data_IF_606165433250
#
_entry.id   IF_606165433250
#
_cell.length_a   1.000
_cell.length_b   1.000
_cell.length_c   1.000
_cell.angle_alpha   90.00
_cell.angle_beta   90.00
_cell.angle_gamma   90.00
#
_symmetry.space_group_name_H-M   'P 1'
#
loop_
_entity.id
_entity.type
_entity.pdbx_description
1 polymer ?
#
# COMPACT_ATOMS: atom_id res chain seq x y z
N UNK A 1 7.34 -20.04 -21.75
CA UNK A 1 7.50 -18.69 -21.30
C UNK A 1 6.94 -18.65 -19.87
N UNK A 2 7.56 -18.30 -18.95
CA UNK A 2 7.09 -18.06 -17.42
C UNK A 2 6.34 -17.15 -17.31
N UNK A 3 5.01 -17.01 -17.37
CA UNK A 3 4.41 -16.25 -16.48
C UNK A 3 4.52 -15.84 -15.23
N UNK A 4 6.12 -15.24 -15.04
CA UNK A 4 6.25 -14.74 -13.42
C UNK A 4 4.70 -14.29 -12.93
N UNK A 5 4.42 -14.46 -11.93
CA UNK A 5 3.79 -13.64 -11.40
C UNK A 5 4.08 -12.32 -10.89
N UNK A 6 3.12 -11.42 -11.00
CA UNK A 6 4.15 -9.70 -11.14
C UNK A 6 3.97 -9.88 -9.45
N UNK A 7 5.42 -9.11 -9.62
CA UNK A 7 5.81 -8.48 -8.17
C UNK A 7 4.83 -7.28 -7.86
N UNK A 8 3.94 -7.44 -7.30
CA UNK A 8 3.45 -6.27 -6.47
C UNK A 8 3.69 -6.00 -5.27
N UNK A 9 4.19 -6.19 -4.58
CA UNK A 9 4.92 -6.21 -3.28
C UNK A 9 3.52 -6.70 -1.99
N UNK A 10 2.71 -7.30 -2.69
CA UNK A 10 1.41 -8.00 -1.66
C UNK A 10 0.63 -6.63 -1.55
N UNK A 11 0.73 -5.78 -2.84
CA UNK A 11 -0.56 -4.31 -2.70
C UNK A 11 -1.30 -4.36 -3.62
N UNK A 12 -0.91 -5.67 -4.82
CA UNK A 12 -2.22 -5.95 -5.62
C UNK A 12 -2.37 -7.77 -6.02
N UNK A 13 -3.58 -7.68 -6.25
CA UNK A 13 -4.28 -8.93 -6.91
C UNK A 13 -3.77 -9.52 -7.94
N UNK A 14 -4.11 -8.29 -8.92
CA UNK A 14 -3.78 -8.30 -10.80
C UNK A 14 -2.68 -7.55 -10.97
N UNK A 15 -2.25 -7.48 -12.32
CA UNK A 15 -1.90 -6.90 -13.45
C UNK A 15 -2.32 -6.97 -14.53
N UNK A 16 -2.32 -5.34 -15.00
CA UNK A 16 -3.02 -5.14 -16.35
C UNK A 16 -1.36 -4.68 -17.67
N UNK A 17 -1.69 -5.19 -18.92
CA UNK A 17 -0.94 -4.57 -19.60
C UNK A 17 -0.54 -2.95 -20.09
N UNK A 18 -0.06 -2.09 -19.29
CA UNK A 18 -0.38 -0.86 -19.35
C UNK A 18 1.09 -0.13 -20.43
N UNK A 19 0.72 0.21 -21.62
CA UNK A 19 1.91 0.92 -22.44
C UNK A 19 2.98 0.04 -22.60
N UNK A 20 1.98 -1.53 -23.67
CA UNK A 20 3.56 -2.25 -23.66
C UNK A 20 3.96 -2.71 -22.34
N UNK A 21 4.04 -2.74 -20.95
CA UNK A 21 4.26 -2.98 -19.85
C UNK A 21 3.28 -3.43 -18.87
N UNK A 22 3.91 -4.37 -18.19
CA UNK A 22 2.96 -5.76 -17.01
C UNK A 22 3.17 -4.66 -15.82
N UNK A 23 2.10 -3.68 -15.83
CA UNK A 23 2.30 -3.49 -14.35
C UNK A 23 1.05 -3.48 -13.15
N UNK A 24 1.44 -3.70 -12.16
CA UNK A 24 0.04 -4.32 -10.98
C UNK A 24 -0.83 -3.32 -11.05
N UNK A 25 -2.49 -3.70 -10.38
CA UNK A 25 -3.31 -2.84 -10.64
C UNK A 25 -3.45 -2.33 -8.94
N UNK A 26 -2.07 -1.27 -8.37
CA UNK A 26 -1.83 -1.61 -6.62
C UNK A 26 -3.35 -1.20 -5.93
N UNK A 27 -3.03 -1.34 -4.99
CA UNK A 27 -3.93 -0.82 -3.89
C UNK A 27 -3.64 -0.26 -2.25
N UNK A 28 -4.04 -0.20 -1.30
CA UNK A 28 -3.41 -0.11 -0.51
C UNK A 28 -2.67 0.93 0.16
N UNK A 29 -2.78 2.18 -0.79
CA UNK A 29 -2.47 3.68 -1.63
C UNK A 29 -0.79 4.10 -1.95
N UNK A 30 -0.92 2.68 -2.64
CA UNK A 30 0.76 2.13 -3.38
C UNK A 30 0.71 2.84 -4.91
N UNK A 31 1.71 2.93 -5.44
CA UNK A 31 2.23 3.17 -6.81
C UNK A 31 3.01 2.87 -7.32
N UNK A 32 3.24 2.47 -8.76
CA UNK A 32 4.64 2.10 -9.69
C UNK A 32 4.07 0.77 -10.14
N UNK A 33 5.11 0.44 -11.39
CA UNK A 33 4.76 -0.65 -11.74
C UNK A 33 4.59 -2.40 -10.81
N UNK A 34 5.31 -1.96 -9.68
CA UNK A 34 5.57 -3.08 -8.52
C UNK A 34 4.85 -2.56 -7.25
N UNK A 35 4.25 -1.32 -7.04
CA UNK A 35 3.18 -0.77 -5.55
C UNK A 35 4.86 -0.56 -4.76
N UNK A 36 5.84 0.09 -5.43
CA UNK A 36 6.61 -0.07 -4.40
C UNK A 36 6.81 1.59 -4.11
N UNK A 37 6.45 2.13 -3.95
CA UNK A 37 6.03 3.46 -3.84
C UNK A 37 4.69 4.05 -2.90
N UNK A 38 4.38 5.01 -2.07
CA UNK A 38 3.21 5.62 -1.92
C UNK A 38 2.17 6.36 -2.40
N UNK A 39 1.20 6.41 -2.96
CA UNK A 39 0.52 7.52 -3.83
C UNK A 39 0.03 9.20 -3.09
N UNK A 40 0.55 10.18 -4.61
CA UNK A 40 0.82 11.23 -3.99
C UNK A 40 -0.63 11.78 -2.87
N UNK A 41 0.13 12.77 -1.96
CA UNK A 41 -0.63 12.28 -0.67
C UNK A 41 -0.63 11.50 0.44
N UNK A 42 0.16 10.75 0.36
CA UNK A 42 0.73 9.58 1.36
C UNK A 42 2.34 9.81 1.62
N UNK A 43 2.64 9.45 3.12
CA UNK A 43 3.73 9.53 3.32
C UNK A 43 4.46 8.65 3.15
N UNK A 44 5.59 8.89 2.00
CA UNK A 44 6.62 8.16 1.25
C UNK A 44 7.86 7.12 2.22
N UNK A 45 7.43 7.75 3.62
CA UNK A 45 8.56 7.18 4.48
C UNK A 45 7.56 5.92 5.10
N UNK A 46 6.20 5.46 4.97
CA UNK A 46 5.70 5.02 5.25
C UNK A 46 5.07 3.46 4.80
N UNK A 47 5.93 3.69 3.56
CA UNK A 47 5.93 2.39 2.64
C UNK A 47 6.83 1.24 3.25
N UNK A 48 5.94 -0.14 3.50
CA UNK A 48 6.33 -1.08 3.58
C UNK A 48 5.68 -2.11 2.55
N UNK A 49 6.07 -3.30 2.19
CA UNK A 49 5.54 -4.44 1.07
C UNK A 49 4.76 -4.75 2.15
N UNK A 50 3.56 -5.09 1.95
CA UNK A 50 2.83 -6.24 2.38
C UNK A 50 3.41 -7.45 3.15
N UNK A 51 2.79 -8.32 4.16
CA UNK A 51 3.32 -9.25 4.90
C UNK A 51 2.39 -10.44 5.28
N UNK A 52 2.43 -11.65 5.28
CA UNK A 52 2.03 -12.73 5.23
C UNK A 52 1.77 -13.08 6.88
N UNK A 53 2.08 -12.21 7.53
CA UNK A 53 2.26 -12.04 9.17
C UNK A 53 1.62 -10.90 9.93
N UNK A 54 0.92 -11.51 10.82
CA UNK A 54 0.35 -12.45 11.25
C UNK A 54 -0.92 -13.50 10.68
N UNK A 55 -0.59 -14.75 11.14
CA UNK A 55 -1.45 -15.56 9.88
C UNK A 55 -2.88 -15.38 10.99
N UNK A 56 -3.74 -15.53 10.54
CA UNK A 56 -3.86 -16.03 8.70
C UNK A 56 -4.07 -14.95 7.94
N UNK A 57 -4.24 -13.83 8.22
CA UNK A 57 -4.76 -12.75 6.99
C UNK A 57 -3.40 -11.64 6.68
N UNK A 58 -2.44 -11.79 7.71
CA UNK A 58 -1.53 -10.66 7.19
C UNK A 58 -1.36 -9.56 7.44
N UNK A 59 -0.43 -8.24 6.99
CA UNK A 59 -0.22 -7.17 7.23
C UNK A 59 -0.61 -6.40 5.78
N UNK A 60 -1.62 -5.34 5.69
CA UNK A 60 -1.63 -4.93 4.17
C UNK A 60 -0.46 -3.45 4.36
N UNK A 61 0.36 -3.23 5.56
CA UNK A 61 1.25 -2.60 5.60
C UNK A 61 0.74 -0.99 4.85
N UNK A 62 -0.41 -0.45 4.53
CA UNK A 62 -1.24 0.53 4.06
C UNK A 62 -0.57 2.07 4.26
N UNK A 63 0.24 2.47 3.39
CA UNK A 63 0.56 4.27 3.28
C UNK A 63 -0.18 4.73 4.02
N UNK A 64 0.72 5.93 4.99
CA UNK A 64 -0.28 6.88 5.99
C UNK A 64 -0.34 7.88 4.95
N UNK A 65 -2.02 8.68 5.39
CA UNK A 65 -1.89 10.07 4.75
C UNK A 65 -1.05 11.14 5.43
N UNK A 66 -0.57 11.73 4.80
CA UNK A 66 0.44 12.94 5.00
C UNK A 66 -0.08 14.23 5.63
N UNK A 67 -1.77 13.88 5.51
CA UNK A 67 -2.68 14.92 6.86
C UNK A 67 -3.56 14.60 7.37
N UNK A 68 -3.93 13.65 7.79
CA UNK A 68 -4.29 13.67 9.21
C UNK A 68 -3.44 13.54 10.47
N UNK A 69 -3.14 14.84 11.32
CA UNK A 69 -3.04 14.60 12.63
C UNK A 69 -4.11 13.93 13.57
N UNK A 70 -3.13 12.78 14.27
CA UNK A 70 -3.94 12.45 15.24
C UNK A 70 -4.39 13.24 15.92
N UNK A 71 -5.40 13.48 15.58
CA UNK A 71 -7.09 14.09 16.67
C UNK A 71 -6.80 12.72 17.94
N UNK A 72 -5.57 13.51 18.04
CA UNK A 72 -5.28 13.13 19.75
C UNK A 72 -6.53 13.49 20.78
N UNK A 73 -8.02 13.51 20.65
CA UNK A 73 -9.10 14.49 21.35
C UNK A 73 -8.20 13.42 22.53
N UNK A 74 -7.81 13.45 23.08
CA UNK A 74 -7.52 13.03 24.45
C UNK A 74 -6.94 14.62 24.82
N UNK A 75 -7.81 15.49 24.63
CA UNK A 75 -7.59 16.96 25.25
C UNK A 75 -9.20 17.55 25.65
N UNK A 76 -9.19 17.21 27.08
CA UNK A 76 -10.25 17.64 28.08
C UNK A 76 -11.20 16.43 28.14
N UNK A 77 -11.35 15.87 29.32
CA UNK A 77 -12.18 15.33 29.87
C UNK A 77 -13.73 16.40 30.31
N UNK A 78 -15.04 15.94 30.80
CA UNK A 78 -16.03 16.42 30.90
C UNK A 78 -16.92 16.89 29.81
N UNK A 79 -18.26 16.21 29.87
CA UNK A 79 -19.37 16.01 29.10
C UNK A 79 -19.13 15.88 27.81
#
# INVERSE_FOLDING_TARGET
>A
MSYLRCKCNLHAGQCSLRDGTLQCDCEHNTTGQDCSACERGFKAKSWKPGSYLPTPNGSPNICEASGTSDSKWHANGIR
#
